data_IF_039898495245
#
_entry.id   IF_039898495245
#
_cell.length_a   1.000
_cell.length_b   1.000
_cell.length_c   1.000
_cell.angle_alpha   90.00
_cell.angle_beta   90.00
_cell.angle_gamma   90.00
#
_symmetry.space_group_name_H-M   'P 1'
#
loop_
_entity.id
_entity.type
_entity.pdbx_description
1 polymer ?
#
# COMPACT_ATOMS: atom_id res chain seq x y z
N UNK A 1 -54.04 -1.07 -18.76
CA UNK A 1 -52.68 -1.99 -18.63
C UNK A 1 -51.32 -1.57 -18.76
N UNK A 2 -51.64 -0.46 -20.25
CA UNK A 2 -50.36 -0.09 -20.71
C UNK A 2 -49.52 1.25 -19.18
N UNK A 3 -50.32 2.07 -19.15
CA UNK A 3 -49.60 3.05 -18.17
C UNK A 3 -49.19 2.46 -16.68
N UNK A 4 -49.82 1.12 -16.46
CA UNK A 4 -49.40 0.52 -15.12
C UNK A 4 -47.86 0.14 -15.30
N UNK A 5 -47.58 -0.61 -16.35
CA UNK A 5 -46.44 -1.20 -16.86
C UNK A 5 -45.04 -0.12 -17.01
N UNK A 6 -45.60 1.48 -17.31
CA UNK A 6 -44.41 2.47 -17.60
C UNK A 6 -44.58 2.84 -16.23
N UNK A 7 -45.28 3.51 -15.33
CA UNK A 7 -45.08 3.68 -14.17
C UNK A 7 -44.38 2.47 -12.97
N UNK A 8 -44.42 1.10 -13.25
CA UNK A 8 -43.36 0.07 -12.55
C UNK A 8 -41.67 0.51 -12.77
N UNK A 9 -41.80 0.49 -14.54
CA UNK A 9 -40.73 0.57 -14.98
C UNK A 9 -39.53 2.09 -14.64
N UNK A 10 -40.51 2.45 -14.34
CA UNK A 10 -40.22 4.41 -14.21
C UNK A 10 -39.69 4.45 -12.43
N UNK A 11 -40.30 3.75 -11.65
CA UNK A 11 -39.98 3.48 -10.34
C UNK A 11 -38.60 2.72 -10.49
N UNK A 12 -39.09 1.28 -10.82
CA UNK A 12 -37.31 0.41 -11.20
C UNK A 12 -36.56 1.31 -11.74
N UNK A 13 -36.48 2.11 -12.33
CA UNK A 13 -35.35 3.06 -12.98
C UNK A 13 -34.67 3.74 -12.42
N UNK A 14 -35.57 4.92 -11.40
CA UNK A 14 -35.92 5.56 -10.20
C UNK A 14 -35.08 5.06 -9.25
N UNK A 15 -35.34 3.60 -8.95
CA UNK A 15 -34.95 3.15 -7.78
C UNK A 15 -33.41 2.55 -7.59
N UNK A 16 -33.34 2.26 -9.09
CA UNK A 16 -31.44 2.14 -9.17
C UNK A 16 -30.83 3.43 -9.77
N UNK A 17 -31.42 4.47 -9.57
CA UNK A 17 -30.49 5.51 -10.13
C UNK A 17 -30.92 6.81 -8.80
N UNK A 18 -31.71 6.17 -7.38
CA UNK A 18 -31.58 6.79 -6.17
C UNK A 18 -30.56 6.34 -5.09
N UNK A 19 -29.97 5.33 -5.62
CA UNK A 19 -29.10 4.07 -4.84
C UNK A 19 -27.89 4.23 -4.65
N UNK A 20 -27.42 5.32 -5.29
CA UNK A 20 -25.55 5.58 -5.46
C UNK A 20 -25.67 7.06 -5.41
N UNK A 21 -25.33 7.54 -3.96
CA UNK A 21 -25.48 8.46 -3.39
C UNK A 21 -23.57 8.68 -3.47
N UNK A 22 -23.02 9.58 -4.52
CA UNK A 22 -21.62 8.67 -4.55
C UNK A 22 -21.13 9.68 -3.47
N UNK A 23 -19.88 9.14 -2.97
CA UNK A 23 -19.30 9.91 -2.02
C UNK A 23 -17.93 10.75 -2.58
N UNK A 24 -19.00 12.27 -2.47
CA UNK A 24 -18.36 13.38 -3.06
C UNK A 24 -18.06 14.36 -1.77
N UNK A 25 -16.87 14.31 -1.93
CA UNK A 25 -15.85 15.26 -1.39
C UNK A 25 -15.64 16.50 -1.67
N UNK A 26 -15.75 17.87 -0.78
CA UNK A 26 -15.53 19.00 -1.51
C UNK A 26 -14.11 19.10 -2.53
N UNK A 27 -14.19 19.37 -3.58
CA UNK A 27 -13.64 19.35 -4.74
C UNK A 27 -12.04 19.99 -4.02
N UNK A 28 -11.70 21.34 -3.62
CA UNK A 28 -10.89 21.42 -3.06
C UNK A 28 -9.74 20.41 -1.84
N UNK A 29 -10.42 19.03 -1.51
CA UNK A 29 -9.77 18.26 -0.54
C UNK A 29 -9.59 16.57 -1.11
N UNK A 30 -10.04 16.78 -2.43
CA UNK A 30 -9.61 15.62 -2.99
C UNK A 30 -8.60 15.36 -3.44
N UNK A 31 -7.35 15.80 -3.33
CA UNK A 31 -6.31 15.80 -3.66
C UNK A 31 -6.37 15.56 -5.38
N UNK A 32 -5.48 14.33 -6.11
CA UNK A 32 -5.20 14.36 -7.46
C UNK A 32 -5.54 12.96 -8.02
N UNK A 33 -6.22 12.76 -8.85
CA UNK A 33 -6.60 11.59 -9.73
C UNK A 33 -5.43 10.39 -9.83
N UNK A 34 -4.46 11.27 -10.31
CA UNK A 34 -3.72 10.49 -11.36
C UNK A 34 -3.40 9.37 -10.25
N UNK A 35 -3.34 9.30 -8.84
CA UNK A 35 -2.56 8.10 -8.01
C UNK A 35 -3.46 7.21 -7.93
N UNK A 36 -4.62 6.93 -8.73
CA UNK A 36 -5.80 6.21 -8.77
C UNK A 36 -4.96 5.36 -9.76
N UNK A 37 -4.16 5.47 -10.67
CA UNK A 37 -3.46 4.89 -11.88
C UNK A 37 -2.05 4.70 -12.04
N UNK A 38 -1.65 5.33 -11.28
CA UNK A 38 -0.05 5.61 -10.78
C UNK A 38 0.75 4.13 -11.30
N UNK A 39 1.25 4.31 -12.33
CA UNK A 39 2.62 3.11 -12.42
C UNK A 39 3.73 3.69 -11.55
N UNK A 40 4.40 3.21 -10.34
CA UNK A 40 5.08 3.55 -9.63
C UNK A 40 6.59 3.03 -10.02
N UNK A 41 6.10 1.77 -10.91
CA UNK A 41 7.12 1.54 -11.74
C UNK A 41 8.43 2.76 -12.98
N UNK A 42 7.17 2.87 -13.39
CA UNK A 42 7.83 4.16 -14.62
C UNK A 42 7.62 5.61 -13.42
N UNK A 43 6.87 5.70 -12.86
CA UNK A 43 7.61 7.00 -12.09
C UNK A 43 8.48 6.90 -11.22
N UNK A 44 9.32 6.06 -10.95
CA UNK A 44 11.05 5.80 -10.37
C UNK A 44 11.90 6.49 -12.17
N UNK A 45 11.44 5.84 -12.90
CA UNK A 45 12.24 5.66 -14.38
C UNK A 45 12.05 7.49 -14.51
N UNK A 46 10.55 7.89 -14.41
CA UNK A 46 10.60 9.14 -15.14
C UNK A 46 10.84 10.28 -14.17
N UNK A 47 10.78 10.08 -12.78
CA UNK A 47 12.13 11.28 -12.25
C UNK A 47 13.18 11.00 -11.62
N UNK A 48 13.65 9.95 -12.68
CA UNK A 48 15.43 10.20 -12.69
C UNK A 48 15.99 11.40 -13.30
N UNK A 49 17.02 12.14 -13.21
CA UNK A 49 17.54 13.18 -13.21
C UNK A 49 18.71 12.63 -14.44
N UNK A 50 19.11 13.38 -15.12
CA UNK A 50 20.42 12.62 -15.68
C UNK A 50 21.55 13.62 -14.84
N UNK A 51 22.86 12.77 -15.26
CA UNK A 51 24.00 12.93 -14.35
C UNK A 51 24.58 14.49 -14.45
N UNK A 52 24.07 15.15 -16.04
CA UNK A 52 24.81 16.08 -16.27
C UNK A 52 23.29 17.26 -15.52
N UNK A 53 22.76 17.40 -15.41
CA UNK A 53 21.20 18.08 -14.96
C UNK A 53 21.31 19.46 -14.49
N UNK A 54 22.17 19.94 -13.16
CA UNK A 54 23.04 20.86 -13.18
C UNK A 54 23.76 21.44 -13.59
N UNK A 55 24.29 21.20 -14.81
CA UNK A 55 24.88 21.76 -15.81
C UNK A 55 23.97 22.54 -17.17
N UNK A 56 22.76 21.44 -17.00
CA UNK A 56 22.04 22.00 -18.21
C UNK A 56 21.26 23.53 -17.75
N UNK A 57 20.59 23.78 -18.69
CA UNK A 57 20.12 25.50 -18.58
C UNK A 57 18.72 25.52 -17.89
N UNK A 58 18.16 26.31 -17.39
CA UNK A 58 17.17 26.19 -16.58
C UNK A 58 15.97 25.92 -17.28
N UNK A 59 15.51 25.93 -18.38
CA UNK A 59 14.45 25.72 -19.57
C UNK A 59 14.70 24.63 -19.98
N UNK A 60 15.88 23.71 -19.90
CA UNK A 60 15.98 22.06 -19.76
C UNK A 60 15.68 21.18 -18.79
N UNK A 61 16.44 22.17 -17.31
CA UNK A 61 15.69 21.60 -16.03
C UNK A 61 14.48 21.18 -16.44
N UNK A 62 13.77 22.49 -16.23
CA UNK A 62 12.49 22.56 -16.27
C UNK A 62 11.46 21.59 -17.08
N UNK A 63 11.92 21.21 -18.12
CA UNK A 63 11.27 20.24 -19.38
C UNK A 63 12.14 19.09 -18.67
N UNK A 64 12.49 18.51 -17.88
CA UNK A 64 13.73 17.15 -17.07
C UNK A 64 12.30 17.18 -16.06
N UNK A 65 12.16 17.90 -15.14
CA UNK A 65 11.06 18.05 -14.05
C UNK A 65 9.91 17.92 -15.00
N UNK A 66 8.92 18.59 -15.61
CA UNK A 66 7.50 18.09 -15.81
C UNK A 66 7.34 16.72 -16.35
N UNK A 67 8.54 15.95 -16.86
CA UNK A 67 7.85 14.71 -16.93
C UNK A 67 7.95 13.48 -15.18
N UNK A 68 8.38 14.37 -14.12
CA UNK A 68 8.15 13.69 -13.41
C UNK A 68 6.98 14.05 -12.77
N UNK A 69 5.96 13.26 -12.71
CA UNK A 69 4.44 13.39 -12.33
C UNK A 69 4.22 13.74 -10.59
N UNK A 70 5.26 13.57 -10.17
CA UNK A 70 4.83 14.40 -8.92
C UNK A 70 5.34 15.80 -8.61
N UNK A 71 5.75 15.94 -9.58
CA UNK A 71 6.40 17.75 -9.61
C UNK A 71 5.01 18.48 -10.17
N UNK A 72 4.20 17.39 -10.45
CA UNK A 72 2.82 18.12 -11.11
C UNK A 72 1.44 17.82 -9.66
N UNK A 73 2.01 16.76 -8.90
CA UNK A 73 1.04 16.86 -7.51
C UNK A 73 1.32 17.52 -6.62
N UNK A 74 2.87 17.70 -6.03
CA UNK A 74 3.43 18.33 -5.22
C UNK A 74 2.73 19.72 -4.19
N UNK A 75 2.40 20.59 -5.14
CA UNK A 75 1.59 21.60 -5.06
C UNK A 75 0.52 21.48 -4.65
N UNK A 76 -0.62 20.66 -4.47
CA UNK A 76 -1.72 20.46 -3.76
C UNK A 76 -1.35 19.99 -2.58
N UNK A 77 -0.40 19.40 -2.20
CA UNK A 77 -0.39 18.75 -0.68
C UNK A 77 0.61 20.52 0.34
N UNK A 78 0.84 21.06 -0.28
CA UNK A 78 1.86 22.09 0.20
C UNK A 78 0.66 23.41 0.22
N UNK A 79 -0.17 23.71 -0.46
CA UNK A 79 -1.32 24.35 -0.75
C UNK A 79 -2.47 24.11 0.14
N UNK A 80 -2.56 22.84 0.58
CA UNK A 80 -3.60 22.07 1.34
C UNK A 80 -3.09 22.29 2.85
N UNK A 81 -1.92 21.69 3.34
CA UNK A 81 -1.54 21.66 4.59
C UNK A 81 -1.81 23.29 5.02
N UNK A 82 -1.05 23.98 4.05
CA UNK A 82 -1.05 26.03 4.61
C UNK A 82 -2.40 26.44 4.41
N UNK A 83 -3.38 26.00 3.84
CA UNK A 83 -4.67 26.23 4.13
C UNK A 83 -5.64 26.16 4.57
N UNK A 84 -5.67 24.44 5.36
CA UNK A 84 -6.35 23.97 6.42
C UNK A 84 -6.03 24.48 7.81
N UNK A 85 -7.13 24.67 8.27
CA UNK A 85 -6.73 25.29 9.43
C UNK A 85 -6.87 23.54 10.48
N UNK A 86 -7.24 23.62 11.74
CA UNK A 86 -6.86 22.89 12.46
C UNK A 86 -7.66 21.37 12.11
N UNK A 87 -8.91 21.45 11.64
CA UNK A 87 -10.06 20.59 11.43
C UNK A 87 -10.98 20.93 10.59
N UNK A 88 -11.23 20.27 9.54
CA UNK A 88 -12.01 20.68 8.53
C UNK A 88 -12.87 19.33 7.97
N UNK A 89 -14.01 19.55 7.68
CA UNK A 89 -14.99 18.66 7.19
C UNK A 89 -14.82 18.82 5.80
N UNK A 90 -14.75 17.69 5.36
CA UNK A 90 -14.88 17.81 3.81
C UNK A 90 -16.16 16.38 3.18
N UNK A 91 -16.88 15.83 4.54
CA UNK A 91 -18.12 14.91 3.70
C UNK A 91 -19.09 15.13 5.27
N UNK A 92 -20.19 15.11 5.32
CA UNK A 92 -21.37 14.64 6.10
C UNK A 92 -22.52 14.48 5.96
N UNK A 93 -23.35 13.03 5.45
CA UNK A 93 -24.14 12.95 5.37
C UNK A 93 -24.80 11.58 5.89
N UNK A 94 -26.04 11.76 6.40
CA UNK A 94 -26.34 10.41 7.01
C UNK A 94 -26.36 10.24 8.30
N UNK A 95 -25.32 10.93 9.40
CA UNK A 95 -24.22 10.85 10.65
C UNK A 95 -22.96 9.98 10.40
N UNK A 96 -22.45 10.21 9.25
CA UNK A 96 -21.35 9.76 8.48
C UNK A 96 -20.81 10.96 8.35
N UNK A 97 -19.58 11.46 8.67
CA UNK A 97 -18.78 12.39 8.74
C UNK A 97 -17.27 12.04 8.59
N UNK A 98 -16.74 12.49 7.68
CA UNK A 98 -15.52 12.75 7.38
C UNK A 98 -14.78 14.21 7.80
N UNK A 99 -13.17 14.34 8.48
CA UNK A 99 -12.66 15.44 8.64
C UNK A 99 -11.07 14.94 8.68
N UNK A 100 -10.52 16.02 8.07
CA UNK A 100 -9.34 16.12 7.69
C UNK A 100 -8.92 17.00 9.15
N UNK A 101 -7.70 16.57 9.88
CA UNK A 101 -6.92 17.10 10.76
C UNK A 101 -5.62 17.65 10.82
N UNK A 102 -5.32 18.73 10.73
CA UNK A 102 -3.98 19.04 10.46
C UNK A 102 -2.95 18.92 11.77
N UNK A 103 -1.82 17.59 11.72
CA UNK A 103 -0.68 17.59 13.05
C UNK A 103 0.62 18.06 12.76
N UNK A 104 0.96 18.71 13.55
CA UNK A 104 2.68 19.40 13.36
C UNK A 104 3.44 18.90 14.46
N UNK A 105 4.45 18.06 14.84
CA UNK A 105 5.11 17.53 15.92
C UNK A 105 6.55 17.50 15.04
N UNK A 106 7.40 17.60 15.96
CA UNK A 106 8.82 17.44 15.91
C UNK A 106 9.46 16.00 16.26
N UNK A 107 10.07 15.48 15.46
CA UNK A 107 10.92 14.19 15.35
C UNK A 107 12.27 14.23 16.09
N UNK A 108 12.82 13.77 16.96
CA UNK A 108 14.07 14.23 17.43
C UNK A 108 14.98 13.01 16.92
N UNK A 109 15.90 13.51 16.44
CA UNK A 109 16.75 12.31 15.53
C UNK A 109 18.61 13.39 16.29
N UNK A 110 18.79 13.15 16.73
CA UNK A 110 20.65 12.88 17.00
C UNK A 110 20.58 14.50 17.69
N UNK A 111 19.64 14.41 18.63
CA UNK A 111 19.31 15.99 19.41
C UNK A 111 19.26 17.15 18.95
N UNK A 112 18.78 16.83 17.41
CA UNK A 112 18.12 18.48 16.51
C UNK A 112 16.52 17.69 15.89
N UNK A 113 15.71 18.57 16.08
CA UNK A 113 14.27 18.85 15.88
C UNK A 113 14.13 18.84 14.69
N UNK A 114 13.14 18.06 13.85
CA UNK A 114 12.65 18.17 12.91
C UNK A 114 11.60 17.93 12.81
N UNK A 115 11.27 18.90 12.06
CA UNK A 115 9.18 18.99 11.62
C UNK A 115 8.54 17.73 10.79
N UNK A 116 7.50 17.37 11.73
CA UNK A 116 6.67 16.14 10.77
C UNK A 116 5.18 17.10 10.40
N UNK A 117 4.86 17.17 9.20
CA UNK A 117 3.68 17.92 9.21
C UNK A 117 2.85 16.24 8.48
N UNK A 118 1.69 16.71 9.10
CA UNK A 118 0.15 15.44 8.81
C UNK A 118 -0.97 15.69 8.35
N UNK A 119 -1.78 15.85 7.91
CA UNK A 119 -2.92 15.36 7.45
C UNK A 119 -3.62 14.09 7.69
N UNK A 120 -4.46 14.17 8.90
CA UNK A 120 -5.04 12.58 9.51
C UNK A 120 -6.55 13.47 8.61
N UNK A 121 -7.16 11.98 7.73
CA UNK A 121 -8.40 11.41 7.38
C UNK A 121 -9.14 10.84 8.91
N UNK A 122 -10.25 11.12 9.06
CA UNK A 122 -11.35 10.73 10.35
C UNK A 122 -12.77 10.37 9.93
N UNK A 123 -12.62 9.24 10.38
CA UNK A 123 -14.43 8.48 9.89
C UNK A 123 -14.81 8.72 11.20
N UNK A 124 -16.36 9.01 11.41
CA UNK A 124 -16.95 9.57 12.19
C UNK A 124 -18.26 9.15 12.06
N UNK A 125 -19.28 8.16 12.75
CA UNK A 125 -20.41 7.93 12.78
C UNK A 125 -21.21 8.21 13.72
N UNK A 126 -22.43 8.90 14.10
CA UNK A 126 -23.38 9.61 15.20
C UNK A 126 -22.31 10.15 16.04
N UNK A 127 -21.35 11.09 15.94
CA UNK A 127 -20.53 11.81 16.61
C UNK A 127 -19.47 10.90 17.20
N UNK A 128 -19.19 9.62 17.07
CA UNK A 128 -18.17 8.87 17.74
C UNK A 128 -16.89 8.53 16.61
N UNK A 129 -15.90 8.40 16.58
CA UNK A 129 -14.65 8.40 16.22
C UNK A 129 -14.56 6.98 15.66
N UNK A 130 -14.80 6.55 13.99
CA UNK A 130 -14.75 5.31 14.13
C UNK A 130 -13.45 4.47 13.16
N UNK A 131 -12.37 5.57 12.92
CA UNK A 131 -11.27 5.00 12.47
C UNK A 131 -10.64 6.35 12.06
N UNK A 132 -9.26 6.26 11.48
CA UNK A 132 -8.23 7.58 10.88
C UNK A 132 -6.96 6.94 10.24
N UNK A 133 -6.89 7.46 8.81
CA UNK A 133 -5.22 6.88 8.47
C UNK A 133 -4.80 8.43 8.48
N UNK A 134 -3.20 8.40 8.23
CA UNK A 134 -2.15 9.53 7.81
C UNK A 134 -2.76 9.70 6.21
N UNK A 135 -3.46 10.75 5.25
CA UNK A 135 -3.98 11.14 4.08
C UNK A 135 -2.97 11.48 3.62
N UNK A 136 -2.00 12.24 4.69
CA UNK A 136 -0.77 13.50 4.11
C UNK A 136 0.41 13.79 4.87
N UNK A 137 1.18 13.50 4.56
CA UNK A 137 2.67 13.81 5.49
C UNK A 137 4.28 14.38 4.92
N UNK A 138 4.41 15.18 5.55
CA UNK A 138 5.86 15.36 5.12
C UNK A 138 7.12 15.72 6.27
N UNK A 139 8.20 15.25 5.67
CA UNK A 139 8.81 14.83 7.09
C UNK A 139 10.53 15.01 6.64
N UNK A 140 11.66 15.25 6.48
CA UNK A 140 12.79 15.38 7.19
C UNK A 140 13.42 14.14 6.94
N UNK A 141 13.62 12.95 6.55
CA UNK A 141 14.08 11.70 6.97
C UNK A 141 15.83 11.68 6.94
N UNK A 142 16.20 11.71 8.34
CA UNK A 142 17.85 12.37 8.92
C UNK A 142 18.74 10.87 9.33
N UNK A 143 17.83 10.07 10.10
CA UNK A 143 18.06 8.63 10.22
C UNK A 143 18.71 8.34 9.99
N UNK A 144 18.96 7.97 8.50
CA UNK A 144 20.13 7.09 7.47
C UNK A 144 20.35 8.16 6.20
N UNK A 145 19.47 8.81 5.58
CA UNK A 145 20.01 9.95 4.32
C UNK A 145 18.80 10.61 4.18
N UNK A 146 20.01 12.38 4.26
CA UNK A 146 19.07 13.44 3.61
C UNK A 146 18.37 13.44 2.89
N UNK A 147 17.35 13.30 3.00
CA UNK A 147 16.08 13.53 1.98
C UNK A 147 14.47 13.80 2.15
N UNK A 148 14.12 14.42 1.72
CA UNK A 148 12.49 14.37 2.05
C UNK A 148 11.38 13.68 1.63
N UNK A 149 10.65 13.20 2.64
CA UNK A 149 9.59 12.14 2.58
C UNK A 149 8.16 12.76 2.82
N UNK A 150 7.31 12.38 1.07
CA UNK A 150 6.20 13.55 1.24
C UNK A 150 5.13 12.15 0.54
N UNK A 151 3.64 12.34 1.63
CA UNK A 151 3.13 11.63 1.29
C UNK A 151 2.11 12.15 0.23
N UNK A 152 1.58 12.15 -0.67
CA UNK A 152 0.06 12.54 -1.90
C UNK A 152 -0.74 11.65 -1.70
N UNK A 153 -1.95 12.30 -1.82
CA UNK A 153 -3.16 11.26 -1.68
C UNK A 153 -4.13 11.88 -2.55
N UNK A 154 -4.88 10.74 -3.05
CA UNK A 154 -6.55 10.98 -4.02
C UNK A 154 -7.74 10.04 -3.42
N UNK A 155 -8.83 11.40 -3.37
CA UNK A 155 -10.07 10.67 -2.06
C UNK A 155 -10.88 10.72 -3.76
N UNK A 156 -11.52 9.43 -3.97
CA UNK A 156 -12.38 9.09 -5.79
C UNK A 156 -13.81 9.52 -5.13
N UNK A 157 -14.56 9.89 -5.79
CA UNK A 157 -15.98 9.82 -5.82
C UNK A 157 -16.65 8.65 -5.48
N UNK A 158 -16.15 7.46 -5.57
CA UNK A 158 -16.29 6.39 -5.02
C UNK A 158 -15.99 5.55 -3.51
N UNK A 159 -15.67 6.37 -3.08
CA UNK A 159 -14.64 6.80 -1.35
C UNK A 159 -13.96 5.16 -1.37
N UNK A 160 -12.75 5.38 -2.97
CA UNK A 160 -11.83 4.76 -2.55
C UNK A 160 -10.64 6.07 -2.45
N UNK A 161 -9.63 5.39 -1.28
CA UNK A 161 -8.52 6.63 -1.36
C UNK A 161 -7.45 6.11 -1.47
N UNK A 162 -6.70 6.68 -2.27
CA UNK A 162 -5.01 6.35 -3.17
C UNK A 162 -4.19 6.79 -2.47
N UNK A 163 -2.84 6.89 -1.52
CA UNK A 163 -1.77 7.03 -0.90
C UNK A 163 -0.85 6.93 -1.69
N UNK A 164 0.23 8.01 -1.88
CA UNK A 164 1.69 7.46 -1.95
C UNK A 164 2.64 8.28 -1.41
N UNK A 165 3.40 7.24 -1.35
CA UNK A 165 4.62 7.50 -0.16
C UNK A 165 5.92 7.99 -0.96
N UNK A 166 6.21 9.00 -1.10
CA UNK A 166 8.06 8.94 -2.01
C UNK A 166 9.14 9.40 -1.00
N UNK A 167 10.19 9.51 -1.41
CA UNK A 167 11.48 9.89 -1.39
C UNK A 167 11.82 11.15 -2.03
N UNK A 168 12.40 12.35 -2.28
CA UNK A 168 12.76 13.32 -2.82
C UNK A 168 14.24 13.52 -2.41
N UNK A 169 15.08 12.73 -3.50
CA UNK A 169 16.68 13.17 -3.62
C UNK A 169 17.13 13.74 -4.47
N UNK A 170 18.52 14.18 -4.09
CA UNK A 170 19.09 15.07 -5.11
C UNK A 170 18.83 14.90 -6.74
N UNK A 171 19.31 13.25 -7.07
CA UNK A 171 19.13 13.00 -8.11
C UNK A 171 18.12 12.56 -8.89
N UNK A 172 16.86 12.01 -7.59
CA UNK A 172 15.46 11.64 -8.31
C UNK A 172 14.46 11.74 -6.74
N UNK A 173 13.59 11.23 -7.96
CA UNK A 173 12.08 10.72 -7.07
C UNK A 173 11.94 9.94 -6.73
N UNK A 174 11.92 8.94 -5.91
CA UNK A 174 11.48 7.55 -5.47
C UNK A 174 10.76 7.07 -4.96
N UNK A 175 9.35 6.18 -5.61
CA UNK A 175 8.44 5.86 -4.67
C UNK A 175 8.71 5.04 -3.38
N UNK A 176 7.97 4.71 -2.11
CA UNK A 176 8.27 3.73 -1.63
C UNK A 176 7.17 2.67 -1.21
N UNK A 177 6.08 3.18 -0.87
CA UNK A 177 4.74 2.56 -1.41
C UNK A 177 3.42 3.53 -1.56
N UNK A 178 2.99 2.58 -2.36
CA UNK A 178 1.45 2.98 -2.49
C UNK A 178 0.16 2.26 -2.03
N UNK A 179 -0.60 2.96 -1.67
CA UNK A 179 -1.77 2.20 -0.81
C UNK A 179 -2.87 2.28 -1.17
N UNK A 180 -4.07 1.55 -1.36
CA UNK A 180 -5.44 1.75 -1.74
C UNK A 180 -6.62 1.40 -0.77
N UNK A 181 -7.24 2.40 -0.20
CA UNK A 181 -7.97 1.88 0.92
C UNK A 181 -9.75 2.03 0.29
N UNK A 182 -10.41 1.19 0.59
CA UNK A 182 -11.82 1.57 0.31
C UNK A 182 -12.74 1.74 1.92
N UNK A 183 -13.37 2.71 1.52
CA UNK A 183 -14.48 2.75 3.50
C UNK A 183 -15.93 1.80 3.41
N UNK A 184 -15.07 0.49 4.55
CA UNK A 184 -16.53 -0.39 4.49
C UNK A 184 -17.35 0.38 5.02
N UNK A 185 -18.65 0.48 4.33
CA UNK A 185 -19.54 1.19 5.28
C UNK A 185 -20.36 0.17 6.27
N UNK A 186 -20.01 -1.18 6.30
CA UNK A 186 -21.41 -1.67 7.41
C UNK A 186 -20.38 -1.92 8.53
N UNK A 187 -18.68 -1.84 8.37
CA UNK A 187 -17.94 -2.36 9.52
C UNK A 187 -17.51 -0.96 9.93
N UNK A 188 -17.98 0.60 8.90
CA UNK A 188 -17.30 1.66 9.68
C UNK A 188 -15.74 2.09 9.62
N UNK A 189 -14.79 1.33 8.63
CA UNK A 189 -13.76 1.46 8.96
C UNK A 189 -13.02 1.85 7.68
N UNK A 190 -11.74 2.07 7.55
CA UNK A 190 -10.76 2.76 6.49
C UNK A 190 -10.13 1.52 6.22
N UNK A 191 -10.68 0.42 5.09
CA UNK A 191 -10.09 -0.97 5.04
C UNK A 191 -8.88 -0.62 3.89
N UNK A 192 -7.76 -0.97 4.44
CA UNK A 192 -6.85 -1.28 3.27
C UNK A 192 -7.42 -2.50 2.45
N UNK A 193 -6.73 -2.34 0.95
CA UNK A 193 -7.30 -3.17 0.01
C UNK A 193 -5.85 -3.92 -0.74
N UNK A 194 -5.17 -2.54 -1.07
CA UNK A 194 -3.94 -2.73 -1.75
C UNK A 194 -2.89 -2.26 -0.96
N UNK A 195 -1.44 -2.59 -1.25
CA UNK A 195 -0.59 -2.05 -0.45
C UNK A 195 0.72 -2.69 -1.18
N UNK A 196 1.44 -1.68 -2.40
CA UNK A 196 2.61 -1.98 -3.01
C UNK A 196 3.89 -1.38 -2.73
N UNK A 197 5.05 -2.30 -2.46
CA UNK A 197 6.11 -1.54 -1.94
C UNK A 197 7.12 -1.53 -2.95
N UNK A 198 8.32 -0.85 -3.20
CA UNK A 198 9.31 0.30 -4.17
C UNK A 198 10.17 0.24 -3.43
N UNK A 199 10.78 -0.06 -2.41
CA UNK A 199 12.01 0.41 -1.52
C UNK A 199 12.89 -0.73 -1.22
N UNK A 200 13.58 -0.50 -2.05
CA UNK A 200 14.63 -2.10 -2.06
C UNK A 200 14.26 -3.67 -2.88
N UNK A 201 13.02 -3.53 -2.36
CA UNK A 201 12.45 -4.74 -2.48
C UNK A 201 10.44 -4.40 -3.55
N UNK A 202 10.52 -5.63 -4.37
CA UNK A 202 8.99 -5.32 -5.27
C UNK A 202 8.02 -6.06 -4.98
N UNK A 203 7.28 -5.80 -4.06
CA UNK A 203 5.85 -6.46 -3.94
C UNK A 203 4.53 -6.02 -3.55
N UNK A 204 3.40 -6.99 -4.41
CA UNK A 204 2.65 -6.33 -3.72
C UNK A 204 1.53 -7.53 -2.77
N UNK A 205 0.84 -6.61 -2.34
CA UNK A 205 -0.30 -7.26 -1.18
C UNK A 205 -1.90 -6.84 -2.02
N UNK A 206 -2.28 -7.86 -1.69
CA UNK A 206 -3.84 -7.74 -2.09
C UNK A 206 -5.13 -7.90 -1.05
N UNK A 207 -5.03 -7.30 -0.33
CA UNK A 207 -5.27 -7.70 1.08
C UNK A 207 -7.18 -8.62 1.25
N UNK A 208 -6.89 -9.33 1.62
CA UNK A 208 -6.17 -10.21 3.06
C UNK A 208 -5.53 -11.54 2.01
N UNK A 209 -5.81 -11.54 1.16
CA UNK A 209 -5.86 -12.32 0.36
C UNK A 209 -4.66 -13.06 -0.87
N UNK A 210 -3.65 -12.00 -0.97
CA UNK A 210 -2.73 -12.27 -1.96
C UNK A 210 -1.03 -11.53 -1.11
N UNK A 211 -0.11 -12.44 -1.25
CA UNK A 211 1.15 -11.43 -1.25
C UNK A 211 1.75 -12.41 -2.51
N UNK A 212 2.46 -11.10 -3.35
CA UNK A 212 2.81 -11.40 -4.43
C UNK A 212 4.70 -10.55 -4.67
N UNK A 213 5.34 -11.26 -5.00
CA UNK A 213 6.80 -10.94 -5.25
C UNK A 213 7.27 -10.66 -6.72
N UNK A 214 7.33 -9.33 -7.40
CA UNK A 214 7.09 -8.59 -8.68
C UNK A 214 8.62 -8.56 -9.43
N UNK A 215 9.29 -8.56 -8.49
CA UNK A 215 10.89 -7.97 -9.22
C UNK A 215 11.52 -8.80 -7.96
N UNK A 216 13.05 -9.19 -8.43
CA UNK A 216 14.08 -9.80 -8.46
C UNK A 216 13.96 -11.56 -8.70
N UNK A 217 14.90 -12.61 -8.92
CA UNK A 217 14.82 -13.83 -9.25
C UNK A 217 15.55 -14.61 -8.05
N UNK A 218 14.76 -15.33 -7.37
CA UNK A 218 15.66 -16.38 -6.96
C UNK A 218 16.50 -17.17 -7.77
N UNK A 219 17.94 -16.66 -7.79
CA UNK A 219 18.75 -17.32 -8.42
C UNK A 219 19.27 -18.16 -7.65
N UNK A 220 19.12 -19.66 -8.29
CA UNK A 220 18.99 -21.05 -6.99
C UNK A 220 20.45 -20.81 -7.14
N UNK A 221 21.51 -20.15 -8.05
CA UNK A 221 23.07 -20.24 -7.21
C UNK A 221 23.84 -19.12 -6.20
N UNK A 222 22.61 -18.52 -5.66
CA UNK A 222 23.26 -17.58 -4.95
C UNK A 222 23.24 -17.42 -3.98
N UNK A 223 22.14 -18.56 -3.26
CA UNK A 223 21.98 -18.49 -1.42
C UNK A 223 22.07 -20.05 -1.20
N UNK A 224 23.10 -20.17 -0.21
CA UNK A 224 23.14 -21.52 0.17
C UNK A 224 21.86 -22.14 1.58
N UNK A 225 21.20 -22.87 0.80
CA UNK A 225 19.66 -23.20 1.69
C UNK A 225 20.26 -23.60 3.17
N UNK A 226 21.48 -23.58 3.79
CA UNK A 226 21.32 -23.71 5.33
C UNK A 226 21.24 -22.11 5.72
N UNK A 227 21.91 -21.43 5.07
CA UNK A 227 21.54 -19.91 5.69
C UNK A 227 20.03 -19.17 5.38
N UNK A 228 19.55 -19.74 4.34
CA UNK A 228 17.65 -19.70 4.19
C UNK A 228 17.16 -19.91 4.94
N UNK A 229 16.88 -21.21 6.16
CA UNK A 229 16.85 -21.32 7.24
C UNK A 229 16.92 -20.54 8.92
N UNK A 230 18.21 -20.00 8.52
CA UNK A 230 18.62 -19.09 9.45
C UNK A 230 18.17 -17.86 9.42
N UNK A 231 17.57 -17.17 8.44
CA UNK A 231 17.20 -16.09 8.18
C UNK A 231 16.40 -15.47 9.09
N UNK A 232 15.39 -16.37 9.81
CA UNK A 232 14.43 -15.92 11.00
C UNK A 232 15.01 -15.90 12.39
N UNK A 233 16.20 -16.64 12.63
CA UNK A 233 16.83 -17.00 13.86
C UNK A 233 17.72 -15.63 14.33
N UNK A 234 17.91 -14.77 14.12
CA UNK A 234 18.50 -13.08 14.19
C UNK A 234 17.62 -12.36 13.23
N UNK A 235 17.96 -11.21 13.58
CA UNK A 235 17.12 -10.03 12.81
C UNK A 235 17.85 -9.62 11.64
N UNK A 236 18.02 -10.52 11.03
CA UNK A 236 19.05 -10.44 9.71
C UNK A 236 18.17 -9.62 8.52
N UNK A 237 18.84 -9.28 7.33
CA UNK A 237 18.21 -8.20 6.09
C UNK A 237 17.07 -8.41 5.78
N UNK A 238 15.99 -8.25 5.29
CA UNK A 238 15.75 -7.44 4.17
C UNK A 238 15.37 -8.63 3.18
N UNK A 239 16.64 -8.84 2.38
CA UNK A 239 16.97 -10.14 1.25
C UNK A 239 16.56 -11.08 1.85
N UNK A 240 16.95 -11.90 2.88
CA UNK A 240 17.40 -12.87 3.50
C UNK A 240 16.14 -13.45 3.98
N UNK A 241 14.83 -12.25 4.32
CA UNK A 241 13.64 -12.75 4.76
C UNK A 241 12.56 -13.03 3.22
N UNK A 242 12.71 -12.18 2.83
CA UNK A 242 12.04 -12.62 1.02
C UNK A 242 12.53 -13.61 0.35
N UNK A 243 13.85 -13.51 0.48
CA UNK A 243 15.04 -14.72 -0.36
C UNK A 243 13.91 -16.17 0.75
N UNK A 244 13.75 -16.26 2.20
CA UNK A 244 13.65 -17.26 2.61
C UNK A 244 12.20 -17.81 2.68
N UNK A 245 11.04 -16.76 2.16
CA UNK A 245 9.82 -17.26 2.17
C UNK A 245 9.73 -17.67 0.79
N UNK A 246 10.29 -17.31 -0.44
CA UNK A 246 9.87 -17.51 -1.99
C UNK A 246 10.87 -19.08 -2.00
N UNK A 247 11.96 -19.49 -1.41
CA UNK A 247 12.67 -21.19 -0.92
C UNK A 247 11.31 -21.77 -0.43
N UNK A 248 10.82 -21.54 0.72
CA UNK A 248 9.89 -22.19 1.41
C UNK A 248 8.51 -22.76 0.04
N UNK A 249 8.24 -21.62 -0.20
CA UNK A 249 7.03 -21.39 -1.23
C UNK A 249 6.91 -22.50 -2.29
N UNK A 250 8.35 -22.30 -2.99
CA UNK A 250 9.03 -23.45 -4.05
C UNK A 250 8.82 -24.39 -3.73
N UNK A 251 9.58 -24.91 -2.65
CA UNK A 251 9.49 -26.53 -1.57
C UNK A 251 8.10 -26.74 -1.71
N UNK A 252 6.97 -26.39 -1.21
CA UNK A 252 5.65 -26.13 -1.03
C UNK A 252 4.71 -26.82 -2.14
N UNK A 253 5.11 -26.04 -3.57
CA UNK A 253 4.22 -26.12 -4.62
C UNK A 253 5.34 -27.45 -5.14
N UNK A 254 6.27 -27.58 -5.23
CA UNK A 254 6.38 -28.75 -5.56
C UNK A 254 6.12 -29.88 -5.17
N UNK A 255 5.75 -30.39 -3.55
CA UNK A 255 5.53 -31.19 -2.96
C UNK A 255 3.69 -31.67 -3.08
N UNK A 256 2.97 -30.29 -2.89
CA UNK A 256 1.79 -30.00 -3.82
C UNK A 256 1.93 -30.94 -5.14
N UNK A 257 2.49 -30.50 -5.87
CA UNK A 257 2.55 -30.97 -7.51
C UNK A 257 2.93 -32.90 -7.35
N UNK A 258 4.23 -33.16 -6.73
CA UNK A 258 4.36 -34.38 -6.32
C UNK A 258 2.88 -35.23 -5.11
N UNK A 259 2.13 -34.83 -4.88
CA UNK A 259 0.91 -35.25 -3.91
C UNK A 259 -0.07 -35.80 -5.10
N UNK A 260 -0.67 -34.85 -5.72
CA UNK A 260 -1.33 -34.97 -6.94
C UNK A 260 -1.00 -35.90 -7.63
N UNK A 261 0.08 -36.16 -7.58
CA UNK A 261 0.50 -37.48 -8.63
C UNK A 261 0.54 -38.77 -8.24
N UNK A 262 0.57 -38.95 -6.71
CA UNK A 262 0.56 -39.94 -6.07
C UNK A 262 -0.46 -40.11 -4.95
N UNK A 263 -1.32 -39.57 -5.03
CA UNK A 263 -2.70 -39.83 -3.97
C UNK A 263 -3.88 -39.11 -5.01
N UNK A 264 -4.39 -39.40 -5.98
CA UNK A 264 -5.56 -39.18 -7.10
C UNK A 264 -6.65 -38.64 -6.01
N UNK A 265 -7.36 -38.71 -5.06
CA UNK A 265 -7.93 -38.11 -3.85
C UNK A 265 -7.17 -36.91 -3.12
N UNK A 266 -6.31 -36.32 -3.32
CA UNK A 266 -5.81 -35.01 -2.70
C UNK A 266 -6.45 -34.11 -3.38
N UNK A 267 -6.91 -33.15 -2.93
CA UNK A 267 -7.96 -31.74 -3.48
C UNK A 267 -7.32 -30.44 -2.63
N UNK A 268 -6.49 -30.63 -2.24
CA UNK A 268 -5.94 -29.06 -2.52
C UNK A 268 -4.59 -28.64 -3.64
N UNK A 269 -5.22 -26.99 -3.65
CA UNK A 269 -4.39 -26.61 -4.74
C UNK A 269 -3.12 -25.43 -3.70
N UNK A 270 -2.03 -24.97 -4.99
CA UNK A 270 -1.35 -23.93 -4.07
C UNK A 270 -2.16 -23.06 -3.59
N UNK A 271 -2.55 -22.47 -4.56
CA UNK A 271 -3.65 -21.25 -4.79
C UNK A 271 -4.57 -21.50 -2.98
N UNK A 272 -5.24 -22.24 -2.53
CA UNK A 272 -6.10 -22.50 -1.61
C UNK A 272 -5.13 -22.09 -0.52
N UNK A 273 -4.01 -22.83 -0.40
CA UNK A 273 -3.14 -22.89 0.74
C UNK A 273 -2.48 -21.55 1.03
N UNK A 274 -2.52 -21.04 -0.28
CA UNK A 274 -1.96 -19.62 -0.25
C UNK A 274 -3.26 -18.70 0.25
N UNK A 275 -3.68 -18.57 -0.16
CA UNK A 275 -5.56 -18.00 0.47
C UNK A 275 -5.13 -18.11 1.84
N UNK A 276 -5.90 -18.94 2.56
CA UNK A 276 -4.95 -19.74 3.95
C UNK A 276 -4.11 -19.02 4.64
N UNK A 277 -3.16 -19.68 3.73
CA UNK A 277 -2.11 -18.72 5.16
C UNK A 277 -2.27 -17.02 4.72
N UNK A 278 -2.32 -16.42 3.89
CA UNK A 278 -2.27 -14.80 3.61
C UNK A 278 -3.37 -14.48 4.53
N UNK A 279 -4.77 -14.86 4.67
CA UNK A 279 -5.61 -14.59 5.41
C UNK A 279 -4.72 -14.29 7.07
N UNK A 280 -4.24 -15.56 7.41
CA UNK A 280 -3.38 -15.53 8.56
C UNK A 280 -2.15 -14.16 8.68
N UNK A 281 -1.61 -14.59 7.87
CA UNK A 281 0.02 -13.53 7.83
C UNK A 281 -0.26 -12.30 7.54
N UNK A 282 -1.46 -11.48 6.97
CA UNK A 282 -1.36 -10.20 6.05
C UNK A 282 -2.43 -9.40 7.06
N UNK A 283 -2.43 -9.70 8.00
CA UNK A 283 -2.91 -8.86 9.28
C UNK A 283 -2.22 -8.23 9.71
N UNK A 284 -0.74 -7.96 9.60
CA UNK A 284 -0.15 -7.10 10.25
C UNK A 284 0.04 -5.83 9.55
N UNK A 285 -0.32 -4.38 11.08
CA UNK A 285 -0.60 -3.19 10.25
C UNK A 285 0.15 -2.50 9.18
N UNK A 286 -0.07 -2.51 7.75
CA UNK A 286 1.16 -1.58 7.17
C UNK A 286 1.59 -0.33 7.25
N UNK A 287 3.45 -0.39 7.03
CA UNK A 287 3.64 0.80 7.55
C UNK A 287 3.50 2.35 6.95
N UNK A 288 3.35 2.78 8.08
CA UNK A 288 3.18 4.27 7.58
C UNK A 288 4.31 5.28 7.22
N UNK A 289 5.40 4.88 7.48
CA UNK A 289 6.57 5.65 7.47
C UNK A 289 7.84 4.61 6.45
N UNK A 290 8.54 5.28 6.11
CA UNK A 290 9.61 4.65 5.41
C UNK A 290 10.13 3.53 6.33
N UNK A 291 10.62 4.03 7.65
CA UNK A 291 11.33 3.53 8.10
C UNK A 291 11.04 2.20 8.66
N UNK A 292 9.52 2.49 8.56
CA UNK A 292 8.72 1.01 9.22
C UNK A 292 8.59 -0.39 8.00
N UNK A 293 9.10 0.01 6.95
CA UNK A 293 9.06 -1.37 5.67
C UNK A 293 10.03 -2.18 5.72
N UNK A 294 11.12 -2.12 6.23
CA UNK A 294 12.08 -3.61 6.69
C UNK A 294 11.44 -4.21 7.89
N UNK A 295 11.10 -3.27 9.04
CA UNK A 295 10.70 -4.50 9.92
C UNK A 295 8.73 -4.88 9.19
N UNK A 296 8.20 -4.42 8.56
CA UNK A 296 6.74 -4.88 8.26
C UNK A 296 6.91 -5.92 7.44
N UNK A 297 7.95 -5.87 5.97
CA UNK A 297 9.01 -6.81 5.71
C UNK A 297 9.16 -8.13 5.82
N UNK A 298 10.10 -7.95 7.61
CA UNK A 298 10.73 -9.19 7.79
C UNK A 298 8.85 -9.69 8.43
N UNK A 299 8.29 -9.33 9.47
CA UNK A 299 7.06 -9.70 9.93
C UNK A 299 6.49 -10.51 9.56
N UNK A 300 6.22 -10.02 7.99
CA UNK A 300 5.18 -10.71 6.76
C UNK A 300 5.86 -11.72 6.58
N UNK A 301 6.96 -11.75 6.02
CA UNK A 301 7.87 -13.07 5.17
C UNK A 301 7.94 -14.05 6.26
N UNK A 302 8.55 -13.58 7.77
CA UNK A 302 8.36 -14.53 8.47
C UNK A 302 7.58 -15.08 8.97
N UNK A 303 6.25 -14.93 8.62
CA UNK A 303 4.66 -15.56 8.95
C UNK A 303 4.60 -16.51 7.94
N UNK A 304 4.51 -16.01 6.82
CA UNK A 304 4.38 -16.62 5.27
C UNK A 304 5.13 -18.07 5.62
N UNK A 305 6.79 -17.91 5.90
CA UNK A 305 7.54 -18.68 6.00
C UNK A 305 7.07 -19.93 6.88
N UNK A 306 7.06 -19.65 8.28
CA UNK A 306 6.82 -20.55 9.19
C UNK A 306 5.28 -21.32 8.92
N UNK A 307 4.31 -20.63 7.94
CA UNK A 307 3.22 -21.42 7.97
C UNK A 307 3.67 -22.17 6.79
N UNK A 308 4.27 -22.02 5.37
CA UNK A 308 4.67 -22.59 4.43
C UNK A 308 5.42 -23.84 4.93
N UNK A 309 6.45 -23.37 6.15
CA UNK A 309 7.26 -24.60 6.72
C UNK A 309 6.13 -25.61 7.20
N UNK A 310 4.95 -25.24 8.25
CA UNK A 310 4.24 -25.87 9.02
C UNK A 310 3.34 -26.88 8.12
N UNK A 311 2.57 -26.74 6.67
CA UNK A 311 2.20 -27.18 5.73
C UNK A 311 2.97 -28.21 4.91
N UNK A 312 4.29 -28.03 5.02
CA UNK A 312 5.34 -28.61 4.18
C UNK A 312 5.35 -30.13 5.05
N UNK A 313 5.49 -29.79 6.48
CA UNK A 313 5.80 -30.86 7.31
C UNK A 313 4.51 -31.93 7.28
N UNK A 314 2.98 -31.52 7.21
CA UNK A 314 2.09 -32.39 7.04
C UNK A 314 2.23 -32.36 5.83
N UNK A 315 1.97 -31.91 5.17
CA UNK A 315 2.06 -32.56 3.46
C UNK A 315 3.16 -33.98 3.29
N UNK A 316 4.12 -33.49 3.73
CA UNK A 316 5.57 -35.00 3.74
C UNK A 316 5.14 -36.51 4.83
N UNK A 317 4.24 -35.88 5.93
CA UNK A 317 3.29 -37.12 6.66
C UNK A 317 2.78 -38.03 6.13
N UNK A 318 1.84 -37.00 5.18
CA UNK A 318 0.53 -37.67 3.97
C UNK A 318 1.46 -38.49 3.16
N UNK A 319 3.08 -37.81 2.73
CA UNK A 319 3.52 -38.70 1.50
C UNK A 319 4.16 -40.19 2.52
N UNK A 320 4.43 -40.28 3.60
CA UNK A 320 4.93 -41.55 4.30
C UNK A 320 3.99 -42.21 4.41
N UNK A 321 2.44 -42.58 4.28
CA UNK A 321 1.40 -42.61 4.91
C UNK A 321 1.13 -43.19 3.73
#
# INVERSE_FOLDING_TARGET
MKNLLLIEIVLFLSSFCCYGKQFDVIDNYKGNSILETIDIWELEKDCQKPNDFWQLTNAEREKILEHCLVNQIAPYFDNLYENINNTVVIYDVHDLRFTINKKIYNKVINNKKYPVKELHLSLFHKGNLKDKIILANSYYDVESYYWLSSQYYYIAPNGDIYLLLVKDINASVKPIFWKHYQINKENLRLQLKGLLIDEGYKYQIIYPYKFEILEGTLEKSKYNIDKLKTCYQEKYSTNCSIDSYRYYHNLLSQKVISLKDKKTNFNESIDKIDKQINEICLLIPAPNYSYETEEFTYNITKCLAEQLNNKIKKIDQILLE
#
